data_IF_362830496665
#
_entry.id   IF_362830496665
#
_cell.length_a   1.000
_cell.length_b   1.000
_cell.length_c   1.000
_cell.angle_alpha   90.00
_cell.angle_beta   90.00
_cell.angle_gamma   90.00
#
_symmetry.space_group_name_H-M   'P 1'
#
loop_
_entity.id
_entity.type
_entity.pdbx_description
1 polymer ?
#
# COMPACT_ATOMS: atom_id res chain seq x y z
N UNK A 1 -44.01 -3.74 -5.39
CA UNK A 1 -43.99 -2.85 -4.10
C UNK A 1 -44.49 -3.51 -2.93
N UNK A 2 -43.52 -3.70 -1.97
CA UNK A 2 -43.92 -4.45 -0.72
C UNK A 2 -44.92 -3.15 0.59
N UNK A 3 -45.48 -3.68 0.77
CA UNK A 3 -46.37 -2.75 1.86
C UNK A 3 -46.65 -3.39 3.49
N UNK A 4 -46.23 -2.28 4.30
CA UNK A 4 -46.84 -2.36 5.70
C UNK A 4 -47.69 -1.62 6.19
N UNK A 5 -48.52 -2.10 7.81
CA UNK A 5 -49.22 -1.26 8.00
C UNK A 5 -48.71 -0.01 8.41
N UNK A 6 -47.50 -0.63 9.32
CA UNK A 6 -47.31 0.63 10.41
C UNK A 6 -45.41 0.44 10.18
N UNK A 7 -44.52 1.11 10.78
CA UNK A 7 -42.98 0.80 10.91
C UNK A 7 -42.56 -0.34 12.02
N UNK A 8 -43.20 -0.89 12.87
CA UNK A 8 -43.63 -1.96 13.98
C UNK A 8 -43.54 -3.12 13.08
N UNK A 9 -44.31 -3.15 12.09
CA UNK A 9 -44.41 -4.12 10.72
C UNK A 9 -43.57 -4.57 10.16
N UNK A 10 -42.56 -3.53 9.76
CA UNK A 10 -41.38 -3.35 9.16
C UNK A 10 -40.50 -4.33 9.81
N UNK A 11 -39.96 -3.42 11.56
CA UNK A 11 -38.96 -3.69 12.22
C UNK A 11 -38.87 -5.47 11.95
N UNK A 12 -40.43 -5.92 12.60
CA UNK A 12 -40.49 -7.63 12.57
C UNK A 12 -40.39 -8.10 11.25
N UNK A 13 -40.55 -7.83 10.10
CA UNK A 13 -40.10 -8.45 8.77
C UNK A 13 -38.89 -9.53 8.61
N UNK A 14 -38.98 -10.05 8.42
CA UNK A 14 -37.71 -11.19 8.03
C UNK A 14 -36.42 -10.05 7.18
N UNK A 15 -35.34 -10.69 7.04
CA UNK A 15 -34.15 -10.03 6.20
C UNK A 15 -34.27 -10.23 4.87
N UNK A 16 -34.83 -11.30 4.74
CA UNK A 16 -34.92 -11.52 3.10
C UNK A 16 -36.54 -10.71 2.43
N UNK A 17 -37.13 -9.84 3.70
CA UNK A 17 -38.18 -9.54 2.84
C UNK A 17 -37.43 -7.72 2.71
N UNK A 18 -36.71 -7.51 3.81
CA UNK A 18 -35.92 -6.20 4.33
C UNK A 18 -34.94 -6.38 2.75
N UNK A 19 -34.47 -7.07 2.43
CA UNK A 19 -33.31 -6.88 1.18
C UNK A 19 -34.00 -6.76 -0.31
N UNK A 20 -35.50 -7.60 -0.11
CA UNK A 20 -36.16 -7.48 -1.51
C UNK A 20 -36.67 -5.80 -1.73
N UNK A 21 -37.34 -5.29 -0.10
CA UNK A 21 -37.53 -4.34 -0.20
C UNK A 21 -36.29 -3.00 -0.81
N UNK A 22 -35.02 -3.11 -0.26
CA UNK A 22 -33.60 -1.98 -0.69
C UNK A 22 -33.74 -2.40 -2.52
N UNK A 23 -33.94 -3.60 -2.85
CA UNK A 23 -33.49 -3.94 -4.27
C UNK A 23 -34.72 -3.36 -5.03
N UNK A 24 -35.94 -3.13 -4.23
CA UNK A 24 -37.41 -2.33 -5.19
C UNK A 24 -37.20 -1.19 -5.40
N UNK A 25 -36.35 -0.94 -4.19
CA UNK A 25 -35.79 0.97 -4.39
C UNK A 25 -37.56 1.52 -3.83
N UNK A 26 -38.71 1.13 -3.66
CA UNK A 26 -39.70 1.75 -2.93
C UNK A 26 -40.59 0.89 -1.80
N UNK A 27 -41.44 1.37 -0.89
CA UNK A 27 -41.67 0.83 0.09
C UNK A 27 -43.22 1.65 0.26
N UNK A 28 -44.51 1.04 0.44
CA UNK A 28 -45.65 1.28 1.12
C UNK A 28 -45.69 1.24 2.88
N UNK A 29 -45.81 2.69 3.70
CA UNK A 29 -46.09 2.19 4.90
C UNK A 29 -47.44 2.98 5.59
N UNK A 30 -48.40 2.76 6.12
CA UNK A 30 -49.33 2.97 6.79
C UNK A 30 -50.30 4.13 5.31
N UNK A 31 -50.25 3.66 4.10
CA UNK A 31 -50.82 3.81 3.01
C UNK A 31 -50.07 5.18 1.93
N UNK A 32 -48.62 5.10 2.52
CA UNK A 32 -47.86 6.26 2.03
C UNK A 32 -46.96 5.66 1.22
N UNK A 33 -46.06 6.36 0.11
CA UNK A 33 -44.93 5.72 -0.53
C UNK A 33 -43.89 6.11 -0.05
N UNK A 34 -42.52 5.44 0.13
CA UNK A 34 -41.28 5.86 0.59
C UNK A 34 -40.69 5.21 -0.28
N UNK A 35 -39.20 5.95 -1.24
CA UNK A 35 -38.24 6.08 -1.42
C UNK A 35 -37.43 5.77 -1.34
N UNK A 36 -36.23 4.35 -1.37
CA UNK A 36 -35.32 4.07 -0.47
C UNK A 36 -33.98 4.06 -1.25
N UNK A 37 -33.29 5.03 -1.22
CA UNK A 37 -31.64 5.63 -1.95
C UNK A 37 -30.78 4.49 -0.59
N UNK A 38 -30.34 3.75 -1.58
CA UNK A 38 -29.84 2.37 -0.93
C UNK A 38 -28.17 3.44 -0.78
N UNK A 39 -27.64 3.89 -1.93
CA UNK A 39 -26.70 4.47 -1.59
C UNK A 39 -26.09 5.59 -0.94
N UNK A 40 -27.34 6.09 -0.17
CA UNK A 40 -27.55 7.15 1.08
C UNK A 40 -27.50 6.25 2.09
N UNK A 41 -28.03 5.12 1.78
CA UNK A 41 -29.07 4.25 3.69
C UNK A 41 -30.09 5.38 4.04
N UNK A 42 -31.10 5.69 3.24
CA UNK A 42 -31.96 6.67 3.77
C UNK A 42 -33.28 6.39 2.80
N UNK A 43 -34.46 6.09 3.69
CA UNK A 43 -35.72 6.20 3.17
C UNK A 43 -36.23 7.89 3.39
N UNK A 44 -36.62 8.36 1.77
CA UNK A 44 -37.28 9.72 1.62
C UNK A 44 -38.40 9.21 1.46
N UNK A 45 -39.34 9.97 1.85
CA UNK A 45 -40.91 9.76 1.46
C UNK A 45 -41.36 10.73 -0.01
N UNK A 46 -42.08 10.13 -0.72
CA UNK A 46 -42.64 10.02 -1.77
C UNK A 46 -43.32 11.57 -2.12
N UNK A 47 -42.90 12.86 -2.27
CA UNK A 47 -43.92 14.23 -1.85
C UNK A 47 -45.39 13.84 -2.96
N UNK A 48 -46.45 13.97 -2.35
CA UNK A 48 -47.66 13.64 -3.81
C UNK A 48 -47.20 14.86 -4.59
N UNK A 49 -47.49 13.90 -5.77
CA UNK A 49 -47.84 14.84 -6.59
C UNK A 49 -48.60 15.61 -6.94
N UNK A 50 -48.68 17.45 -7.20
CA UNK A 50 -49.33 18.23 -7.78
C UNK A 50 -51.18 17.97 -6.99
N UNK A 51 -51.47 17.61 -6.25
CA UNK A 51 -53.36 17.51 -5.78
C UNK A 51 -53.32 18.57 -4.50
N UNK A 52 -53.62 19.52 -4.57
CA UNK A 52 -54.13 20.32 -3.32
C UNK A 52 -54.98 19.56 -2.17
N UNK A 53 -55.69 18.82 -2.86
CA UNK A 53 -56.68 17.95 -2.01
C UNK A 53 -55.58 17.04 -0.97
N UNK A 54 -54.36 16.38 -1.83
CA UNK A 54 -53.69 15.09 -1.07
C UNK A 54 -53.03 16.11 0.04
N UNK A 55 -52.65 17.61 -0.52
CA UNK A 55 -51.98 18.31 1.04
C UNK A 55 -52.99 18.30 1.47
N UNK A 56 -54.32 18.73 1.59
CA UNK A 56 -55.28 19.07 2.49
C UNK A 56 -55.56 17.98 3.13
N UNK A 57 -55.96 16.94 3.25
CA UNK A 57 -55.51 15.42 4.30
C UNK A 57 -54.67 15.34 4.40
N UNK A 58 -53.44 15.47 4.32
CA UNK A 58 -51.79 15.26 4.79
C UNK A 58 -52.00 16.20 6.01
N UNK A 59 -52.75 17.83 6.20
CA UNK A 59 -52.65 18.45 6.95
C UNK A 59 -53.67 17.91 8.26
N UNK A 60 -54.72 17.47 7.62
CA UNK A 60 -55.75 16.61 8.80
C UNK A 60 -55.55 15.59 9.61
N UNK A 61 -54.48 14.68 8.31
CA UNK A 61 -53.82 12.97 9.09
C UNK A 61 -53.10 13.56 9.72
N UNK A 62 -52.11 14.63 9.77
CA UNK A 62 -50.63 14.71 10.96
C UNK A 62 -51.82 14.92 12.22
N UNK A 63 -53.15 15.38 12.89
CA UNK A 63 -53.50 15.35 13.34
C UNK A 63 -54.33 14.41 14.05
N UNK A 64 -54.88 13.26 13.19
CA UNK A 64 -54.81 12.15 14.03
C UNK A 64 -53.95 10.83 13.52
N UNK A 65 -53.22 11.00 13.12
CA UNK A 65 -52.29 9.04 12.67
C UNK A 65 -50.82 9.81 13.71
N UNK A 66 -50.35 8.27 14.13
CA UNK A 66 -49.24 7.91 15.05
C UNK A 66 -48.30 8.85 13.77
N UNK A 67 -47.31 9.98 14.27
CA UNK A 67 -45.92 10.27 13.87
C UNK A 67 -46.00 11.47 12.52
N UNK A 68 -45.26 12.29 12.53
CA UNK A 68 -45.02 12.94 11.13
C UNK A 68 -44.15 12.63 10.25
N UNK A 69 -44.48 12.69 8.88
CA UNK A 69 -43.93 11.86 7.79
C UNK A 69 -42.34 11.58 8.05
N UNK A 70 -41.66 12.79 8.38
CA UNK A 70 -40.57 12.88 8.81
C UNK A 70 -39.93 11.79 9.70
N UNK A 71 -40.86 11.70 10.98
CA UNK A 71 -40.40 10.36 12.02
C UNK A 71 -40.74 9.38 11.50
N UNK A 72 -41.66 9.11 10.41
CA UNK A 72 -41.68 7.55 10.19
C UNK A 72 -40.79 7.34 8.84
N UNK A 73 -40.56 8.44 8.15
CA UNK A 73 -39.23 8.21 7.42
C UNK A 73 -37.94 7.87 8.25
N UNK A 74 -37.87 8.36 8.79
CA UNK A 74 -36.53 7.94 10.16
C UNK A 74 -36.45 6.82 10.84
N UNK A 75 -37.50 6.40 11.25
CA UNK A 75 -38.12 4.98 11.52
C UNK A 75 -38.09 3.70 10.48
N UNK A 76 -38.05 3.82 9.39
CA UNK A 76 -38.07 3.11 8.61
C UNK A 76 -36.52 2.97 7.96
N UNK A 77 -35.95 4.34 7.80
CA UNK A 77 -34.58 4.20 7.74
C UNK A 77 -33.45 3.57 8.75
N UNK A 78 -33.70 3.92 10.44
CA UNK A 78 -33.94 2.98 11.31
C UNK A 78 -33.64 1.02 11.04
N UNK A 79 -35.04 0.94 10.69
CA UNK A 79 -35.07 -0.45 10.83
C UNK A 79 -34.88 -1.25 9.48
N UNK A 80 -34.34 -0.50 8.24
CA UNK A 80 -33.94 -0.89 7.33
C UNK A 80 -32.14 -0.43 7.10
N UNK A 81 -31.74 0.64 8.11
CA UNK A 81 -30.14 0.71 8.05
C UNK A 81 -29.42 0.59 9.02
N UNK A 82 -30.43 1.55 10.04
CA UNK A 82 -29.39 1.61 11.52
C UNK A 82 -29.40 0.36 12.14
N UNK A 83 -30.24 -0.20 12.55
CA UNK A 83 -30.02 -1.34 13.50
C UNK A 83 -30.00 -2.71 12.99
N UNK A 84 -29.40 -3.15 11.58
CA UNK A 84 -29.19 -4.24 10.54
C UNK A 84 -27.56 -3.83 10.79
N UNK A 85 -26.66 -5.20 11.38
CA UNK A 85 -25.31 -5.54 10.98
C UNK A 85 -24.83 -5.19 9.50
N UNK A 86 -26.06 -5.68 8.39
CA UNK A 86 -25.78 -5.51 6.99
C UNK A 86 -25.49 -4.17 6.81
N UNK A 87 -26.01 -3.32 6.77
CA UNK A 87 -25.66 -1.32 7.14
C UNK A 87 -24.31 -1.19 6.97
N UNK A 88 -24.25 -1.19 8.46
CA UNK A 88 -22.38 -1.41 8.43
C UNK A 88 -21.51 -2.08 7.73
N UNK A 89 -21.91 -3.69 7.92
CA UNK A 89 -21.11 -4.29 6.93
C UNK A 89 -20.78 -3.61 5.26
N UNK A 90 -21.80 -3.18 4.83
CA UNK A 90 -22.23 -2.59 3.14
C UNK A 90 -21.26 -1.45 3.41
N UNK A 91 -21.43 -0.47 4.28
CA UNK A 91 -19.92 0.32 4.25
C UNK A 91 -19.33 0.05 4.42
N UNK A 92 -18.57 -0.57 5.22
CA UNK A 92 -17.12 -1.22 5.83
C UNK A 92 -16.55 -2.08 4.47
N UNK A 93 -17.56 -2.52 3.46
CA UNK A 93 -17.38 -3.08 2.46
C UNK A 93 -17.07 -2.40 1.29
N UNK A 94 -17.25 -0.94 1.43
CA UNK A 94 -17.80 0.37 0.35
C UNK A 94 -16.14 -0.23 -0.87
N UNK A 95 -16.48 0.10 -1.90
CA UNK A 95 -15.12 -0.26 -2.75
C UNK A 95 -14.43 1.29 -2.83
N UNK A 96 -14.80 2.59 -2.17
CA UNK A 96 -14.22 3.50 -2.25
C UNK A 96 -14.67 4.26 -0.95
N UNK A 97 -13.71 5.30 -0.40
CA UNK A 97 -14.07 6.31 0.35
C UNK A 97 -15.40 6.94 0.43
N UNK A 98 -15.83 7.64 -0.84
CA UNK A 98 -16.82 8.28 -1.33
C UNK A 98 -18.01 7.44 -1.17
N UNK A 99 -18.36 6.53 -1.55
CA UNK A 99 -19.77 5.21 -1.49
C UNK A 99 -19.57 5.36 -0.26
N UNK A 100 -18.44 5.05 0.92
CA UNK A 100 -18.67 5.00 2.54
C UNK A 100 -19.36 6.23 2.76
N UNK A 101 -18.92 7.14 2.46
CA UNK A 101 -18.93 8.72 3.25
C UNK A 101 -20.57 9.02 3.06
N UNK A 102 -21.18 8.67 1.52
CA UNK A 102 -22.29 8.98 1.29
C UNK A 102 -23.77 8.12 1.93
N UNK A 103 -23.18 7.25 2.14
CA UNK A 103 -23.66 6.06 3.04
C UNK A 103 -23.84 6.84 4.58
N UNK A 104 -22.77 6.97 5.15
CA UNK A 104 -22.41 7.33 6.56
C UNK A 104 -23.05 8.69 6.63
N UNK A 105 -22.81 9.60 6.04
CA UNK A 105 -23.84 11.19 6.40
C UNK A 105 -24.68 11.33 5.23
N UNK A 106 -25.32 10.74 4.66
CA UNK A 106 -26.47 10.74 3.73
C UNK A 106 -26.27 12.17 2.68
N UNK A 107 -24.87 11.85 2.20
CA UNK A 107 -24.84 13.24 1.06
C UNK A 107 -24.60 12.86 -0.36
N UNK A 108 -24.99 12.73 -1.51
CA UNK A 108 -24.69 12.33 -2.34
C UNK A 108 -23.72 13.63 -3.52
N UNK A 109 -24.20 14.02 -2.73
CA UNK A 109 -23.06 15.75 -3.19
C UNK A 109 -21.39 15.20 -2.79
N UNK A 110 -20.98 14.52 -2.39
CA UNK A 110 -19.33 14.08 -1.85
C UNK A 110 -18.98 13.29 -3.40
N UNK A 111 -18.42 14.02 -4.20
CA UNK A 111 -17.73 13.12 -5.23
C UNK A 111 -16.15 12.58 -5.31
N UNK A 112 -15.42 13.22 -4.15
CA UNK A 112 -14.11 12.99 -4.16
C UNK A 112 -13.32 12.39 -2.51
N UNK A 113 -12.33 12.19 -2.86
CA UNK A 113 -12.20 11.53 -1.15
C UNK A 113 -11.74 12.74 -0.69
N UNK A 114 -11.32 13.70 -0.96
CA UNK A 114 -11.27 15.27 -0.35
C UNK A 114 -12.13 15.84 -0.40
N UNK A 115 -13.22 16.12 -0.22
CA UNK A 115 -14.69 16.32 0.19
C UNK A 115 -15.07 15.37 1.17
N UNK A 116 -14.74 14.31 1.13
CA UNK A 116 -14.47 12.76 2.30
C UNK A 116 -14.13 13.43 3.54
N UNK A 117 -12.41 13.41 3.08
CA UNK A 117 -11.72 14.13 4.37
C UNK A 117 -12.41 15.57 4.73
N UNK A 118 -12.73 16.76 4.23
CA UNK A 118 -13.47 17.87 4.16
C UNK A 118 -14.51 18.09 4.95
N UNK A 119 -15.22 16.54 4.67
CA UNK A 119 -16.75 16.38 5.67
C UNK A 119 -16.35 16.26 7.19
N UNK A 120 -15.31 14.46 6.96
CA UNK A 120 -15.56 14.35 8.33
C UNK A 120 -14.62 15.40 9.16
N UNK A 121 -13.59 16.22 9.07
CA UNK A 121 -13.03 17.43 9.46
C UNK A 121 -13.74 18.61 10.33
N UNK A 122 -14.90 18.56 9.30
CA UNK A 122 -16.60 19.90 10.15
C UNK A 122 -17.34 19.05 10.52
N UNK A 123 -17.10 17.61 11.18
CA UNK A 123 -18.17 17.29 11.31
C UNK A 123 -18.38 16.86 12.95
N UNK A 124 -19.47 17.47 13.92
CA UNK A 124 -19.24 17.33 15.35
C UNK A 124 -19.53 15.77 15.57
N UNK A 125 -18.50 15.51 16.84
CA UNK A 125 -19.22 13.65 16.90
C UNK A 125 -20.33 13.39 17.38
N UNK A 126 -21.73 14.62 17.81
CA UNK A 126 -22.77 14.39 18.14
C UNK A 126 -23.63 14.47 16.96
N UNK A 127 -22.88 14.41 15.71
CA UNK A 127 -23.61 14.24 14.48
C UNK A 127 -23.31 13.10 14.14
N UNK A 128 -22.59 11.96 14.47
CA UNK A 128 -22.10 10.58 14.20
C UNK A 128 -22.52 9.87 15.31
N UNK A 129 -23.86 10.31 16.22
CA UNK A 129 -24.43 9.36 17.06
C UNK A 129 -24.51 8.00 16.60
N UNK A 130 -24.17 6.48 17.02
CA UNK A 130 -24.44 5.63 16.54
C UNK A 130 -23.41 4.72 15.97
N UNK A 131 -22.29 5.41 15.09
CA UNK A 131 -21.27 5.36 14.78
C UNK A 131 -19.95 5.39 15.53
N UNK A 132 -19.53 4.02 15.57
CA UNK A 132 -17.99 3.81 16.27
C UNK A 132 -16.90 4.36 15.58
N UNK A 133 -16.34 4.61 16.86
CA UNK A 133 -14.82 5.38 16.51
C UNK A 133 -13.76 4.19 15.16
N UNK A 134 -14.00 3.50 15.41
CA UNK A 134 -13.25 2.14 14.58
C UNK A 134 -13.99 2.84 13.15
N UNK A 135 -15.05 3.02 12.65
CA UNK A 135 -15.81 2.84 11.20
C UNK A 135 -14.89 4.60 11.10
N UNK A 136 -15.24 5.84 11.82
CA UNK A 136 -14.28 7.01 11.53
C UNK A 136 -13.36 6.72 10.96
N UNK A 137 -12.50 6.29 12.04
CA UNK A 137 -10.72 6.10 12.10
C UNK A 137 -10.93 5.60 10.34
N UNK A 138 -11.68 4.07 10.16
CA UNK A 138 -10.94 3.54 8.54
C UNK A 138 -11.39 4.38 7.31
N UNK A 139 -12.50 5.31 7.60
CA UNK A 139 -13.00 6.47 6.41
C UNK A 139 -11.88 7.04 6.43
N UNK A 140 -11.47 7.41 7.61
CA UNK A 140 -10.67 8.59 7.48
C UNK A 140 -9.26 8.02 6.90
N UNK A 141 -8.48 7.34 6.96
CA UNK A 141 -7.88 6.41 6.75
C UNK A 141 -7.89 6.08 4.85
N UNK A 142 -9.25 5.45 4.61
CA UNK A 142 -9.46 5.02 3.30
C UNK A 142 -9.49 6.37 2.58
N UNK A 143 -10.04 7.70 3.04
CA UNK A 143 -10.19 8.76 2.38
C UNK A 143 -8.62 9.38 2.15
N UNK A 144 -7.54 9.30 3.16
CA UNK A 144 -6.65 9.96 3.02
C UNK A 144 -5.94 8.87 2.43
N UNK A 145 -5.53 8.06 2.12
CA UNK A 145 -4.78 6.76 1.21
C UNK A 145 -5.65 7.46 -0.39
N UNK A 146 -6.72 7.17 -0.71
CA UNK A 146 -7.12 7.63 -1.96
C UNK A 146 -6.82 9.07 -2.09
N UNK A 147 -6.57 9.99 -1.37
CA UNK A 147 -6.51 11.12 -1.80
C UNK A 147 -4.74 11.51 -2.27
N UNK A 148 -4.20 10.73 -1.61
CA UNK A 148 -2.83 10.66 -1.09
C UNK A 148 -2.17 10.01 -2.78
N UNK A 149 -3.19 8.87 -3.17
CA UNK A 149 -3.43 8.42 -4.61
C UNK A 149 -3.21 9.07 -5.48
N UNK A 150 -4.27 10.19 -5.31
CA UNK A 150 -4.46 11.06 -6.37
C UNK A 150 -3.74 12.16 -6.73
N UNK A 151 -2.74 12.23 -5.44
CA UNK A 151 -1.59 13.37 -6.09
C UNK A 151 -1.07 13.38 -7.06
N UNK A 152 -0.17 14.40 -7.49
CA UNK A 152 0.41 13.92 -9.18
C UNK A 152 1.74 13.15 -8.63
N UNK A 153 2.00 13.18 -7.29
CA UNK A 153 3.48 12.36 -6.53
C UNK A 153 3.04 10.91 -6.46
N UNK A 154 1.90 10.24 -5.69
CA UNK A 154 0.85 9.12 -5.95
C UNK A 154 0.84 8.82 -7.28
N UNK A 155 0.22 9.47 -8.42
CA UNK A 155 -0.45 9.04 -9.44
C UNK A 155 1.41 8.39 -10.48
N UNK A 156 2.43 9.76 -9.79
CA UNK A 156 3.85 9.34 -10.87
C UNK A 156 4.55 8.15 -10.22
N UNK A 157 4.41 7.67 -8.91
CA UNK A 157 4.76 6.45 -8.14
C UNK A 157 3.67 5.21 -9.05
N UNK A 158 2.51 5.24 -8.55
CA UNK A 158 1.60 3.95 -9.64
C UNK A 158 2.47 3.54 -10.99
N UNK A 159 2.86 4.77 -11.76
CA UNK A 159 2.91 4.74 -12.71
C UNK A 159 4.35 3.80 -13.01
N UNK A 160 5.70 3.92 -11.77
CA UNK A 160 6.55 3.58 -11.77
C UNK A 160 6.77 2.29 -10.79
N UNK A 161 5.79 1.85 -9.67
CA UNK A 161 6.16 0.42 -9.40
C UNK A 161 4.85 -0.17 -9.63
N UNK A 162 3.68 0.48 -9.95
CA UNK A 162 1.80 -0.42 -9.85
C UNK A 162 1.28 0.35 -9.16
N UNK A 163 0.07 -0.07 -8.83
CA UNK A 163 -0.80 0.22 -8.21
C UNK A 163 -0.60 -0.23 -6.61
N UNK A 164 -0.65 -1.56 -6.42
CA UNK A 164 -0.72 -2.67 -5.14
C UNK A 164 0.51 -1.76 -4.19
N UNK A 165 1.81 -1.67 -5.25
CA UNK A 165 2.90 -1.06 -4.37
C UNK A 165 2.84 0.15 -4.19
N UNK A 166 2.44 1.04 -4.37
CA UNK A 166 2.24 2.66 -4.30
C UNK A 166 1.18 2.64 -3.02
N UNK A 167 0.17 1.39 -3.32
CA UNK A 167 -1.00 1.43 -1.99
C UNK A 167 -0.32 1.21 -1.05
N UNK A 168 0.66 0.49 -0.87
CA UNK A 168 0.63 -0.43 -0.10
C UNK A 168 2.08 0.48 1.08
N UNK A 169 2.94 1.73 -0.19
CA UNK A 169 3.90 2.59 0.88
C UNK A 169 2.62 3.89 1.04
N UNK A 170 2.00 3.93 0.48
CA UNK A 170 0.57 5.08 1.20
C UNK A 170 0.02 4.81 2.62
N UNK A 171 -0.24 3.59 2.23
CA UNK A 171 -0.69 2.84 4.02
C UNK A 171 0.08 2.86 5.18
N UNK A 172 1.78 2.85 4.99
CA UNK A 172 2.59 2.96 5.80
C UNK A 172 2.69 4.48 6.46
N UNK A 173 1.94 5.35 5.35
CA UNK A 173 1.96 6.84 6.00
C UNK A 173 1.24 7.20 6.75
N UNK A 174 0.04 6.60 6.61
CA UNK A 174 -1.29 6.98 7.30
C UNK A 174 -0.93 6.80 8.85
N UNK A 175 -0.30 6.46 9.50
CA UNK A 175 -0.34 6.67 10.76
C UNK A 175 0.71 7.86 11.65
N UNK A 176 1.04 8.60 10.56
CA UNK A 176 1.61 9.91 11.02
C UNK A 176 0.38 11.37 10.69
N UNK A 177 -0.60 10.93 10.47
CA UNK A 177 -1.91 11.80 9.94
C UNK A 177 -2.57 10.75 11.38
N UNK A 178 -3.09 12.17 11.46
CA UNK A 178 -4.21 11.92 12.62
C UNK A 178 -5.89 12.67 12.30
N UNK A 179 -6.58 11.81 12.53
CA UNK A 179 -8.11 12.78 12.88
C UNK A 179 -8.32 14.33 13.11
N UNK A 180 -7.66 14.32 14.22
CA UNK A 180 -7.72 15.44 15.10
C UNK A 180 -6.95 16.11 14.32
N UNK A 181 -5.70 16.73 13.77
CA UNK A 181 -5.08 17.74 12.73
C UNK A 181 -6.15 18.04 12.06
N UNK A 182 -6.78 16.76 11.32
CA UNK A 182 -7.97 16.55 10.09
C UNK A 182 -8.65 17.61 10.81
N UNK A 183 -9.42 17.81 12.07
CA UNK A 183 -10.59 18.77 12.51
C UNK A 183 -9.87 19.97 12.93
N UNK A 184 -8.90 20.04 13.18
CA UNK A 184 -8.22 21.54 13.64
C UNK A 184 -8.08 22.15 12.34
N UNK A 185 -7.23 21.63 11.74
CA UNK A 185 -7.06 22.56 9.70
C UNK A 185 -8.65 22.34 9.62
N UNK A 186 -10.05 21.69 9.46
CA UNK A 186 -11.02 21.57 8.67
C UNK A 186 -10.93 21.21 7.07
N UNK A 187 -9.86 20.93 6.95
CA UNK A 187 -9.28 20.96 5.69
C UNK A 187 -8.11 19.69 5.01
N UNK A 188 -8.55 19.25 4.22
CA UNK A 188 -8.18 17.60 3.79
C UNK A 188 -6.80 18.39 2.99
N UNK A 189 -6.74 19.28 2.56
CA UNK A 189 -5.50 19.88 1.96
C UNK A 189 -4.02 20.09 3.17
N UNK A 190 -4.23 20.25 4.60
CA UNK A 190 -3.41 20.36 5.30
C UNK A 190 -2.95 18.80 5.92
N UNK A 191 -3.76 18.10 5.49
CA UNK A 191 -3.23 16.45 5.78
C UNK A 191 -2.64 15.56 4.75
N UNK A 192 -2.93 15.54 3.54
CA UNK A 192 -2.72 15.59 2.40
C UNK A 192 -1.40 15.72 2.08
N UNK A 193 -1.21 17.43 1.67
CA UNK A 193 0.07 18.27 1.91
C UNK A 193 1.32 17.68 2.66
N UNK A 194 0.89 17.05 4.26
CA UNK A 194 1.83 16.67 5.47
C UNK A 194 2.36 15.67 5.15
N UNK A 195 1.48 14.88 4.31
CA UNK A 195 2.06 13.33 3.85
C UNK A 195 2.28 13.55 2.01
N UNK A 196 2.44 14.09 1.11
CA UNK A 196 2.84 14.01 -0.38
C UNK A 196 4.12 13.98 -0.34
N UNK A 197 5.13 15.30 0.87
CA UNK A 197 6.36 15.49 0.42
C UNK A 197 7.40 13.81 0.74
N UNK A 198 6.40 13.20 1.47
CA UNK A 198 7.02 11.91 2.09
C UNK A 198 7.54 10.87 0.07
N UNK A 199 5.94 11.02 -0.24
CA UNK A 199 6.20 10.23 -1.46
C UNK A 199 6.94 11.20 -2.99
N UNK A 200 6.85 12.66 -2.70
CA UNK A 200 7.81 13.23 -3.67
C UNK A 200 9.65 12.90 -3.29
N UNK A 201 9.95 12.64 -1.80
CA UNK A 201 11.16 11.95 -1.70
C UNK A 201 11.63 10.72 -2.31
N UNK A 202 10.20 9.57 -1.68
CA UNK A 202 11.02 8.45 -2.56
C UNK A 202 10.77 8.78 -4.15
N UNK A 203 9.79 9.43 -4.83
CA UNK A 203 9.66 9.23 -6.23
C UNK A 203 11.18 9.90 -6.80
N UNK A 204 11.52 10.71 -6.18
CA UNK A 204 12.88 11.24 -6.41
C UNK A 204 14.14 10.11 -6.51
N UNK A 205 13.85 9.99 -5.17
CA UNK A 205 15.08 8.58 -5.18
C UNK A 205 14.64 7.16 -6.11
N UNK A 206 13.75 7.17 -6.23
CA UNK A 206 13.04 5.90 -7.20
C UNK A 206 13.87 6.58 -8.89
N UNK A 207 13.28 7.40 -9.16
CA UNK A 207 14.24 8.22 -10.15
C UNK A 207 15.84 8.00 -10.61
N UNK A 208 16.10 8.49 -9.32
CA UNK A 208 17.61 8.50 -9.25
C UNK A 208 18.05 6.64 -9.75
N UNK A 209 17.35 6.41 -8.55
CA UNK A 209 18.20 4.63 -8.93
C UNK A 209 18.17 3.83 -9.87
N UNK A 210 16.32 4.14 -10.77
CA UNK A 210 16.35 3.50 -11.46
C UNK A 210 17.47 4.24 -13.00
N UNK A 211 17.49 5.11 -13.04
CA UNK A 211 18.41 5.93 -14.12
C UNK A 211 19.59 5.26 -13.82
N UNK A 212 20.19 5.05 -13.03
CA UNK A 212 21.76 4.65 -12.60
C UNK A 212 21.52 3.80 -12.89
N UNK A 213 20.98 2.29 -12.22
CA UNK A 213 20.81 0.99 -12.74
C UNK A 213 20.68 0.96 -14.25
N UNK A 214 20.09 1.79 -14.90
CA UNK A 214 19.63 1.33 -16.30
C UNK A 214 21.16 1.88 -16.68
N UNK A 215 21.78 3.11 -16.60
CA UNK A 215 22.70 3.48 -17.05
C UNK A 215 24.20 2.29 -17.09
N UNK A 216 24.49 1.59 -15.72
CA UNK A 216 25.13 0.85 -15.62
C UNK A 216 25.09 -1.05 -16.26
N UNK A 217 23.77 -1.11 -17.29
CA UNK A 217 23.49 -2.06 -18.31
C UNK A 217 24.30 -1.25 -19.32
N UNK A 218 24.48 -0.35 -19.27
CA UNK A 218 24.63 0.40 -20.79
C UNK A 218 26.27 0.18 -20.81
N UNK A 219 26.67 0.41 -19.62
CA UNK A 219 28.54 0.36 -19.31
C UNK A 219 29.49 -0.74 -19.81
N UNK A 220 30.77 -0.64 -20.25
CA UNK A 220 31.46 -2.08 -20.09
C UNK A 220 32.38 -2.41 -18.85
N UNK A 221 31.53 -2.75 -18.29
CA UNK A 221 31.86 -3.26 -16.81
C UNK A 221 33.20 -4.20 -16.70
N UNK A 222 34.05 -4.83 -17.95
CA UNK A 222 35.03 -5.56 -17.85
C UNK A 222 36.08 -4.67 -18.10
N UNK A 223 36.11 -3.13 -17.77
CA UNK A 223 37.23 -2.16 -18.26
C UNK A 223 37.10 -0.90 -17.08
N UNK A 224 38.03 -0.60 -17.07
CA UNK A 224 37.82 0.69 -16.20
C UNK A 224 36.90 1.85 -15.91
N UNK A 225 36.64 1.84 -15.28
CA UNK A 225 37.09 1.99 -13.58
C UNK A 225 36.12 0.41 -12.94
N UNK A 226 35.64 -0.29 -13.60
CA UNK A 226 34.73 -1.37 -13.39
C UNK A 226 35.68 -2.46 -12.94
N UNK A 227 36.47 -2.37 -13.62
CA UNK A 227 37.13 -4.13 -13.56
C UNK A 227 38.75 -3.92 -12.50
N UNK A 228 38.10 -2.76 -11.13
CA UNK A 228 39.29 -2.66 -10.41
C UNK A 228 39.38 -3.70 -8.97
N UNK A 229 40.40 -4.21 -9.02
CA UNK A 229 40.28 -5.64 -8.27
C UNK A 229 41.15 -5.33 -6.88
N UNK A 230 40.31 -6.19 -5.68
CA UNK A 230 40.83 -6.07 -4.37
C UNK A 230 42.16 -6.69 -4.16
N UNK A 231 43.48 -6.46 -3.33
CA UNK A 231 44.58 -7.18 -3.12
C UNK A 231 44.33 -8.18 -2.06
N UNK A 232 44.51 -9.01 -2.90
CA UNK A 232 44.53 -10.89 -2.16
C UNK A 232 45.21 -10.68 -0.53
N UNK A 233 46.13 -9.89 -0.09
CA UNK A 233 46.69 -10.02 1.36
C UNK A 233 45.14 -8.93 2.20
N UNK A 234 44.50 -8.12 1.63
CA UNK A 234 43.52 -7.48 2.22
C UNK A 234 42.29 -8.12 2.81
N UNK A 235 41.86 -9.10 1.86
CA UNK A 235 40.73 -9.80 2.39
C UNK A 235 40.79 -11.42 2.52
N UNK A 236 42.03 -11.81 2.35
CA UNK A 236 42.63 -13.45 2.24
C UNK A 236 43.85 -13.16 3.18
N UNK A 237 43.74 -12.98 4.37
CA UNK A 237 44.61 -12.73 5.31
C UNK A 237 45.18 -14.12 5.67
N UNK A 238 44.55 -15.36 5.82
CA UNK A 238 44.99 -16.44 6.22
C UNK A 238 45.29 -17.25 4.37
N UNK A 239 45.93 -17.10 3.32
CA UNK A 239 46.03 -17.43 1.88
C UNK A 239 44.95 -18.86 1.32
N UNK A 240 43.73 -18.75 1.46
CA UNK A 240 43.13 -19.55 0.98
C UNK A 240 43.40 -19.78 -0.52
N UNK A 241 43.38 -20.62 -1.32
CA UNK A 241 43.35 -20.97 -2.41
C UNK A 241 42.23 -21.53 -3.61
N UNK A 242 41.57 -21.84 -2.60
CA UNK A 242 40.31 -22.15 -3.33
C UNK A 242 39.65 -21.13 -3.76
N UNK A 243 38.95 -21.41 -4.80
CA UNK A 243 38.41 -19.42 -5.18
C UNK A 243 36.80 -19.58 -4.39
N UNK A 244 36.06 -20.44 -3.58
CA UNK A 244 35.22 -19.98 -2.84
C UNK A 244 34.94 -19.67 -1.77
N UNK A 245 36.64 -20.49 -1.15
CA UNK A 245 36.97 -19.91 0.31
C UNK A 245 37.44 -18.59 0.09
N UNK A 246 38.28 -18.22 -0.85
CA UNK A 246 38.39 -16.78 -1.16
C UNK A 246 37.65 -15.97 -1.64
N UNK A 247 36.37 -15.95 -2.13
CA UNK A 247 35.26 -15.86 -2.12
C UNK A 247 34.49 -15.21 -0.85
N UNK A 248 34.39 -16.49 0.24
CA UNK A 248 33.81 -16.10 1.55
C UNK A 248 35.05 -15.34 2.24
N UNK A 249 35.89 -15.04 2.26
CA UNK A 249 36.76 -14.00 2.56
C UNK A 249 36.49 -12.92 2.35
N UNK A 250 36.64 -12.48 1.51
CA UNK A 250 36.21 -11.00 0.57
C UNK A 250 34.85 -10.85 0.65
N UNK A 251 33.78 -11.62 1.15
CA UNK A 251 32.37 -11.55 1.77
C UNK A 251 32.34 -10.85 3.15
N UNK A 252 32.93 -12.01 3.98
CA UNK A 252 33.42 -11.65 5.56
C UNK A 252 34.10 -10.52 5.46
N UNK A 253 35.27 -10.32 4.76
CA UNK A 253 35.94 -9.13 4.98
C UNK A 253 34.74 -7.91 4.98
N UNK A 254 33.78 -7.84 4.03
CA UNK A 254 32.76 -6.42 4.27
C UNK A 254 32.19 -6.75 5.04
N UNK A 255 31.79 -7.17 5.39
CA UNK A 255 30.20 -7.62 6.48
C UNK A 255 31.31 -7.35 8.01
N UNK A 256 30.01 -6.68 8.35
CA UNK A 256 30.25 -5.95 9.90
C UNK A 256 29.94 -7.07 11.35
N UNK A 257 29.23 -8.01 11.18
CA UNK A 257 28.62 -8.80 11.91
C UNK A 257 29.83 -10.17 12.21
N UNK A 258 29.57 -10.31 13.65
CA UNK A 258 31.05 -11.86 13.91
C UNK A 258 29.87 -13.06 14.07
N UNK A 259 31.07 -13.68 13.74
CA UNK A 259 30.35 -15.13 14.89
C UNK A 259 30.22 -16.41 14.04
N UNK A 260 29.51 -16.70 13.02
CA UNK A 260 28.94 -17.55 12.18
C UNK A 260 28.63 -17.38 10.60
N UNK A 261 29.12 -16.43 10.24
CA UNK A 261 29.37 -16.17 8.56
C UNK A 261 29.91 -17.24 7.81
N UNK A 262 30.95 -17.30 8.15
CA UNK A 262 32.15 -18.01 7.17
C UNK A 262 31.47 -19.28 7.00
N UNK A 263 30.84 -20.38 7.61
CA UNK A 263 30.23 -21.44 7.84
C UNK A 263 29.08 -21.10 6.74
N UNK A 264 28.31 -20.23 6.82
CA UNK A 264 27.06 -20.07 6.04
C UNK A 264 27.57 -19.56 4.92
N UNK A 265 28.43 -18.56 4.59
CA UNK A 265 28.57 -18.13 3.39
C UNK A 265 29.36 -19.59 2.65
N UNK A 266 30.13 -19.83 3.33
CA UNK A 266 30.90 -21.05 2.42
C UNK A 266 30.09 -22.30 1.70
N UNK A 267 28.79 -22.57 2.85
CA UNK A 267 27.46 -23.19 2.71
C UNK A 267 26.88 -22.85 1.34
N UNK A 268 26.36 -21.79 1.38
CA UNK A 268 25.62 -21.39 0.38
C UNK A 268 26.51 -21.00 -0.87
N UNK A 269 27.57 -20.52 -0.68
CA UNK A 269 28.41 -20.79 -1.86
C UNK A 269 28.65 -22.13 -2.92
N UNK A 270 29.24 -23.16 -1.97
CA UNK A 270 28.99 -24.35 -2.81
C UNK A 270 28.02 -25.01 -2.68
N UNK A 271 26.56 -24.91 -2.45
CA UNK A 271 25.41 -25.56 -2.93
C UNK A 271 24.81 -24.39 -3.96
N UNK A 272 24.74 -23.49 -4.30
CA UNK A 272 24.48 -22.15 -5.42
C UNK A 272 25.40 -22.06 -6.35
N UNK A 273 26.73 -22.76 -6.24
CA UNK A 273 27.15 -22.79 -7.64
C UNK A 273 27.00 -23.70 -8.24
N UNK A 274 26.39 -25.29 -7.61
CA UNK A 274 26.11 -26.39 -8.55
C UNK A 274 24.69 -26.58 -8.30
N UNK A 275 23.43 -26.02 -8.00
CA UNK A 275 22.32 -26.23 -7.43
C UNK A 275 21.22 -25.94 -9.04
N UNK A 276 21.91 -25.07 -9.92
CA UNK A 276 21.11 -24.42 -11.62
C UNK A 276 20.60 -23.87 -11.24
N UNK A 277 19.95 -23.24 -9.92
CA UNK A 277 18.96 -22.05 -9.69
C UNK A 277 19.62 -20.89 -10.54
N UNK A 278 18.39 -20.34 -11.20
CA UNK A 278 18.43 -18.86 -11.85
C UNK A 278 18.91 -17.33 -10.64
N UNK A 279 19.72 -17.29 -10.35
CA UNK A 279 19.89 -16.02 -10.11
C UNK A 279 19.44 -14.44 -10.32
N UNK A 280 18.68 -14.28 -11.35
CA UNK A 280 18.02 -13.00 -11.91
C UNK A 280 16.52 -13.54 -11.45
N UNK A 281 16.07 -14.52 -10.78
CA UNK A 281 14.84 -15.18 -10.34
C UNK A 281 14.41 -14.36 -8.86
N UNK A 282 13.91 -13.13 -8.84
CA UNK A 282 13.55 -12.88 -7.78
C UNK A 282 13.16 -13.37 -6.36
N UNK A 283 12.33 -14.79 -7.04
CA UNK A 283 12.28 -15.92 -5.80
C UNK A 283 13.13 -16.39 -5.63
N UNK A 284 14.43 -16.61 -5.56
CA UNK A 284 15.42 -17.29 -5.87
C UNK A 284 16.40 -16.69 -4.73
N UNK A 285 15.96 -15.30 -5.24
CA UNK A 285 16.87 -14.20 -4.06
C UNK A 285 15.72 -14.21 -2.95
N UNK A 286 15.14 -14.38 -2.86
CA UNK A 286 14.47 -13.99 -1.42
C UNK A 286 14.60 -15.42 -0.90
N UNK A 287 14.63 -16.57 -1.28
CA UNK A 287 14.47 -18.02 -0.52
C UNK A 287 16.63 -18.28 -0.24
N UNK A 288 17.59 -17.52 -1.26
CA UNK A 288 18.76 -17.30 -0.35
C UNK A 288 18.98 -16.28 0.76
N UNK A 289 18.08 -14.90 0.10
CA UNK A 289 18.23 -13.96 1.37
C UNK A 289 18.09 -14.17 2.90
N UNK A 290 16.96 -15.13 2.90
CA UNK A 290 16.24 -15.52 4.19
C UNK A 290 17.33 -16.19 4.50
N UNK A 291 18.53 -17.15 4.06
CA UNK A 291 19.04 -18.24 4.92
C UNK A 291 20.63 -17.57 5.04
N UNK A 292 20.61 -16.54 4.34
CA UNK A 292 21.78 -15.46 4.31
C UNK A 292 21.52 -14.57 5.26
N UNK A 293 20.68 -14.12 6.16
CA UNK A 293 20.11 -13.54 6.68
C UNK A 293 19.12 -14.17 7.45
N UNK A 294 18.97 -14.73 8.76
CA UNK A 294 17.62 -15.50 8.81
C UNK A 294 16.87 -14.62 10.12
N UNK A 295 17.82 -13.37 10.60
CA UNK A 295 16.96 -13.05 11.94
C UNK A 295 16.80 -11.82 11.60
N UNK A 296 15.94 -11.35 10.17
CA UNK A 296 15.57 -10.10 10.28
C UNK A 296 14.44 -9.29 10.82
N UNK A 297 14.85 -8.38 11.97
CA UNK A 297 13.76 -7.58 12.17
C UNK A 297 12.79 -7.09 10.84
N UNK A 298 12.05 -7.71 10.79
CA UNK A 298 11.06 -7.00 10.04
C UNK A 298 10.33 -6.01 9.46
N UNK A 299 11.13 -5.23 10.34
CA UNK A 299 10.61 -3.37 10.55
C UNK A 299 10.25 -2.78 9.65
N UNK A 300 9.53 -2.07 8.80
CA UNK A 300 9.33 -1.21 7.85
C UNK A 300 10.22 -0.12 7.80
N UNK A 301 10.95 -0.85 6.42
CA UNK A 301 12.08 0.96 6.44
C UNK A 301 11.44 1.76 5.61
N UNK A 302 11.02 3.32 5.86
CA UNK A 302 10.30 3.72 4.77
C UNK A 302 10.99 5.01 4.20
N UNK A 303 10.59 6.15 3.31
CA UNK A 303 11.47 6.68 2.35
C UNK A 303 12.38 7.78 3.57
N UNK A 304 13.57 8.09 3.04
CA UNK A 304 14.57 8.55 3.52
C UNK A 304 14.15 10.83 3.34
N UNK A 305 13.87 10.43 4.70
CA UNK A 305 12.85 12.00 4.58
C UNK A 305 14.80 12.47 5.12
N UNK A 306 15.14 12.58 5.63
CA UNK A 306 16.15 13.08 5.95
C UNK A 306 17.42 13.53 5.55
N UNK A 307 17.03 13.31 3.92
CA UNK A 307 18.56 13.71 3.62
C UNK A 307 19.46 12.28 2.29
N UNK A 308 18.78 10.91 3.11
CA UNK A 308 19.49 10.31 2.75
C UNK A 308 18.76 9.75 1.01
N UNK A 309 19.76 8.63 0.27
CA UNK A 309 18.91 8.80 -1.49
C UNK A 309 18.13 6.74 -1.06
N UNK A 310 18.40 6.36 0.36
CA UNK A 310 17.60 4.97 0.24
C UNK A 310 15.91 5.25 0.13
N UNK A 311 15.71 3.83 -0.92
CA UNK A 311 14.35 3.69 -1.24
C UNK A 311 14.48 2.97 0.46
N UNK A 312 12.22 3.00 0.74
CA UNK A 312 11.81 2.64 1.14
C UNK A 312 11.71 0.99 1.16
N UNK A 313 11.69 0.12 1.89
CA UNK A 313 11.77 -0.98 1.66
C UNK A 313 10.80 -2.08 0.90
N UNK A 314 9.63 -1.04 0.89
CA UNK A 314 8.67 -1.37 -0.04
C UNK A 314 9.04 -1.22 -1.79
N UNK A 315 9.52 0.10 -2.04
CA UNK A 315 9.83 0.35 -3.41
C UNK A 315 10.62 -0.13 -4.08
N UNK A 316 12.07 -0.50 -3.05
CA UNK A 316 12.97 -1.08 -3.28
C UNK A 316 13.32 -2.50 -3.60
N UNK A 317 12.14 -3.18 -2.78
CA UNK A 317 12.03 -4.90 -3.58
C UNK A 317 11.09 -4.55 -4.66
N UNK A 318 9.85 -4.10 -5.16
CA UNK A 318 9.68 -3.82 -6.63
C UNK A 318 10.43 -3.70 -7.77
N UNK A 319 11.06 -2.15 -7.23
CA UNK A 319 11.97 -2.06 -8.08
C UNK A 319 13.39 -3.46 -8.19
N UNK A 320 13.41 -4.04 -7.70
CA UNK A 320 14.48 -5.30 -7.81
C UNK A 320 13.92 -5.95 -8.50
N UNK A 321 12.39 -6.41 -7.95
CA UNK A 321 11.71 -7.73 -8.81
C UNK A 321 11.70 -7.24 -10.67
N UNK A 322 11.19 -5.48 -11.13
CA UNK A 322 11.61 -5.43 -12.02
C UNK A 322 12.70 -5.36 -12.63
N UNK A 323 13.64 -4.91 -12.02
CA UNK A 323 14.90 -5.07 -12.73
C UNK A 323 15.79 -5.96 -13.13
N UNK A 324 15.42 -7.26 -12.27
CA UNK A 324 15.67 -8.36 -12.72
C UNK A 324 15.37 -9.32 -14.09
N UNK A 325 14.19 -8.54 -14.29
CA UNK A 325 13.37 -9.07 -15.45
C UNK A 325 14.59 -8.60 -16.73
N UNK A 326 15.12 -7.75 -16.45
CA UNK A 326 15.78 -7.00 -17.59
C UNK A 326 17.38 -7.22 -17.93
N UNK A 327 17.57 -8.42 -16.97
CA UNK A 327 19.07 -8.70 -16.82
C UNK A 327 18.69 -10.20 -17.90
N UNK A 328 19.66 -10.15 -18.34
CA UNK A 328 20.22 -11.39 -19.55
C UNK A 328 20.96 -12.40 -18.54
N UNK A 329 20.73 -13.32 -18.23
CA UNK A 329 21.55 -14.26 -16.99
C UNK A 329 22.80 -14.91 -18.09
N UNK A 330 22.64 -14.66 -19.00
CA UNK A 330 23.97 -15.44 -19.35
C UNK A 330 25.05 -14.15 -19.89
N UNK A 331 24.87 -12.94 -19.51
CA UNK A 331 25.89 -11.73 -20.01
C UNK A 331 27.28 -11.99 -18.75
N UNK A 332 28.50 -12.20 -19.59
CA UNK A 332 29.29 -12.08 -19.27
C UNK A 332 29.86 -11.25 -17.61
N UNK A 333 28.84 -10.25 -17.58
CA UNK A 333 29.45 -9.41 -16.38
C UNK A 333 27.97 -9.45 -15.48
N UNK A 334 26.94 -10.61 -15.61
CA UNK A 334 25.45 -10.45 -15.13
C UNK A 334 26.18 -10.43 -13.16
N UNK A 335 27.10 -10.76 -12.84
CA UNK A 335 27.66 -10.65 -11.68
C UNK A 335 27.52 -9.31 -10.90
N UNK A 336 28.27 -8.67 -11.64
CA UNK A 336 28.16 -7.45 -11.26
C UNK A 336 27.18 -5.98 -11.84
N UNK A 337 26.34 -6.71 -12.28
CA UNK A 337 24.93 -5.92 -12.80
C UNK A 337 23.50 -6.40 -11.54
N UNK A 338 23.90 -8.25 -11.23
CA UNK A 338 22.80 -8.55 -9.81
C UNK A 338 23.49 -7.92 -8.71
N UNK A 339 24.86 -7.65 -8.11
CA UNK A 339 25.45 -6.70 -7.19
C UNK A 339 24.56 -5.34 -7.09
N UNK A 340 24.73 -4.37 -8.34
CA UNK A 340 24.40 -3.09 -8.83
C UNK A 340 22.70 -3.03 -8.38
N UNK A 341 22.00 -3.35 -8.85
CA UNK A 341 21.25 -3.99 -8.24
C UNK A 341 20.59 -4.19 -7.05
N UNK A 342 20.72 -5.03 -6.27
CA UNK A 342 20.24 -5.57 -5.35
C UNK A 342 20.82 -4.07 -3.98
N UNK A 343 21.94 -3.91 -4.33
CA UNK A 343 22.70 -3.38 -3.57
C UNK A 343 21.99 -1.40 -3.73
N UNK A 344 21.54 -1.14 -5.18
CA UNK A 344 21.78 0.35 -5.35
C UNK A 344 19.98 0.60 -5.12
N UNK A 345 19.42 -1.00 -5.35
CA UNK A 345 17.73 -0.30 -5.38
C UNK A 345 17.54 -0.80 -3.67
N UNK A 346 18.09 -1.24 -2.62
CA UNK A 346 17.95 -2.23 -1.13
C UNK A 346 16.93 -2.71 -1.29
N UNK A 347 16.66 -3.78 -2.50
CA UNK A 347 15.55 -4.51 -1.96
C UNK A 347 15.27 -5.60 -1.12
N UNK A 348 15.97 -5.51 -0.25
CA UNK A 348 15.96 -6.27 1.09
C UNK A 348 16.00 -5.13 2.15
N UNK A 349 15.31 -5.22 3.34
CA UNK A 349 15.25 -4.49 4.53
C UNK A 349 16.40 -4.42 5.62
N UNK A 350 17.07 -5.16 5.20
CA UNK A 350 19.03 -5.31 5.52
C UNK A 350 19.39 -6.39 4.67
N UNK A 351 20.93 -6.74 4.69
CA UNK A 351 22.01 -7.59 4.36
C UNK A 351 21.91 -7.27 2.49
N UNK A 352 22.05 -6.49 2.02
CA UNK A 352 21.82 -5.68 0.49
C UNK A 352 23.06 -6.32 0.62
N UNK A 353 24.16 -5.44 1.02
CA UNK A 353 25.87 -5.74 0.71
C UNK A 353 25.91 -6.97 0.71
N UNK A 354 25.87 -7.77 1.42
CA UNK A 354 26.27 -9.33 1.69
C UNK A 354 25.85 -10.30 0.49
N UNK A 355 23.88 -9.97 0.51
CA UNK A 355 23.38 -10.52 -0.71
C UNK A 355 23.98 -10.22 -2.26
N UNK A 356 24.16 -8.71 -2.34
CA UNK A 356 24.83 -8.53 -3.62
C UNK A 356 26.66 -9.12 -3.56
N UNK A 357 27.28 -8.79 -2.94
CA UNK A 357 28.43 -10.02 -3.12
C UNK A 357 28.31 -10.95 -2.89
N UNK A 358 27.53 -12.14 -2.47
CA UNK A 358 26.99 -13.20 -2.12
C UNK A 358 26.78 -14.11 -3.92
N UNK A 359 25.74 -12.97 -4.80
CA UNK A 359 25.50 -13.29 -5.76
C UNK A 359 26.53 -12.89 -7.44
N UNK A 360 27.52 -11.80 -6.98
CA UNK A 360 28.73 -11.75 -7.45
C UNK A 360 29.62 -12.93 -7.79
N UNK A 361 30.01 -13.44 -6.39
CA UNK A 361 30.70 -14.35 -5.89
C UNK A 361 30.10 -15.81 -6.40
N UNK A 362 29.03 -15.92 -6.38
CA UNK A 362 28.36 -17.12 -7.12
C UNK A 362 28.22 -17.18 -8.94
N UNK A 363 28.05 -16.02 -9.61
CA UNK A 363 28.34 -15.78 -10.90
C UNK A 363 29.57 -15.72 -11.54
N UNK A 364 30.63 -15.72 -11.05
CA UNK A 364 32.24 -15.87 -10.80
C UNK A 364 32.53 -17.71 -10.81
N UNK A 365 31.82 -17.93 -9.33
CA UNK A 365 32.30 -19.17 -9.51
C UNK A 365 31.68 -20.10 -10.34
N UNK A 366 30.32 -20.45 -10.59
CA UNK A 366 29.83 -21.03 -11.88
C UNK A 366 30.56 -20.30 -12.95
N UNK A 367 31.59 -19.77 -13.43
CA UNK A 367 32.51 -19.59 -14.39
C UNK A 367 33.72 -19.97 -13.87
N UNK A 368 34.04 -20.96 -13.11
CA UNK A 368 34.90 -21.51 -12.45
C UNK A 368 36.27 -20.22 -12.07
N UNK A 369 36.06 -19.18 -11.55
CA UNK A 369 36.56 -18.23 -11.65
C UNK A 369 36.59 -17.59 -10.08
N UNK A 370 37.31 -16.99 -9.86
CA UNK A 370 36.70 -15.22 -8.31
C UNK A 370 37.84 -14.32 -8.41
N UNK A 371 37.27 -13.32 -9.12
CA UNK A 371 37.80 -12.19 -8.95
C UNK A 371 37.23 -11.19 -8.02
N UNK A 372 37.77 -10.69 -7.16
CA UNK A 372 37.50 -9.53 -5.57
C UNK A 372 36.74 -8.52 -6.18
N UNK A 373 36.26 -7.87 -6.38
CA UNK A 373 36.15 -6.57 -6.73
C UNK A 373 36.32 -5.54 -5.85
N UNK A 374 36.80 -4.46 -6.04
CA UNK A 374 37.76 -3.19 -5.16
C UNK A 374 36.41 -2.54 -4.82
N UNK A 375 36.57 -1.78 -3.69
CA UNK A 375 35.35 -0.71 -2.79
C UNK A 375 34.62 -0.08 -3.89
N UNK A 376 35.74 0.77 -4.96
CA UNK A 376 35.47 1.74 -5.71
C UNK A 376 35.04 1.41 -6.75
N UNK A 377 34.56 0.10 -7.11
CA UNK A 377 33.75 -0.26 -8.01
C UNK A 377 32.55 -0.88 -7.41
N UNK A 378 32.47 -1.28 -6.37
CA UNK A 378 31.77 -1.68 -5.20
C UNK A 378 30.57 -0.38 -5.49
N UNK A 379 30.95 0.87 -5.35
CA UNK A 379 30.55 2.12 -4.97
C UNK A 379 29.93 2.34 -6.43
N UNK A 380 30.63 2.62 -7.40
CA UNK A 380 30.22 2.64 -8.42
C UNK A 380 29.28 1.85 -9.21
N UNK A 381 29.22 0.98 -9.14
CA UNK A 381 27.56 0.01 -9.10
C UNK A 381 26.58 0.32 -8.65
N UNK A 382 26.73 0.08 -7.02
CA UNK A 382 25.55 0.91 -6.52
C UNK A 382 24.84 1.80 -6.64
N UNK A 383 25.61 2.76 -7.13
CA UNK A 383 25.27 4.63 -7.06
C UNK A 383 24.66 5.27 -5.65
N UNK A 384 25.67 4.72 -4.42
CA UNK A 384 25.21 4.93 -3.35
C UNK A 384 26.08 5.78 -2.75
N UNK A 385 27.28 6.06 -3.42
CA UNK A 385 28.22 7.54 -3.07
C UNK A 385 27.91 8.74 -3.30
#
# INVERSE_FOLDING_TARGET
MITFNNVAALQRAPESVKDAIQQQGVLKVGGREYHIQTDLQQVLRTQPKDSIVARFIEGVSKLFTTGSSASVAQGLTQSLFTSHAGALQQRLQSISSVEHARMLFKDAGLQSPEQVLDRLGRTDDKSLNGVSSGEVKQLFERALAEALVNTASGQALEALVGPSVTRALVNKQLPFASLESLRTSGSSASVVGGLEPILMVELKNLGLAQQHQQSVLQQDLGSAPYNSVLSESFYNPKGYTEDVDRAAAWILKASTSGGNEWENFTALLREYRSNGKDLTDATVLKELHQRLVPDIDRSYRGPAISGGRLLSSITGAAMLDQHLKTLDKDHEQVGKQLFAAVVGFHGFIDGNGRMGRLLYALTELRAQQFTPMAVETENLLSGLS
#
